data_IF_387298123710
#
_entry.id   IF_387298123710
#
_cell.length_a   1.000
_cell.length_b   1.000
_cell.length_c   1.000
_cell.angle_alpha   90.00
_cell.angle_beta   90.00
_cell.angle_gamma   90.00
#
_symmetry.space_group_name_H-M   'P 1'
#
loop_
_entity.id
_entity.type
_entity.pdbx_description
1 polymer ?
#
# COMPACT_ATOMS: atom_id res chain seq x y z
N UNK A 1 0.68 -14.91 -11.98
CA UNK A 1 0.11 -14.71 -10.55
C UNK A 1 0.10 -15.73 -10.10
N UNK A 2 0.88 -15.57 -8.75
CA UNK A 2 0.87 -16.97 -7.89
C UNK A 2 -0.47 -16.89 -7.27
N UNK A 3 -0.67 -18.39 -7.10
CA UNK A 3 -2.19 -18.84 -6.54
C UNK A 3 -2.11 -18.72 -4.87
N UNK A 4 -2.90 -17.63 -4.36
CA UNK A 4 -3.33 -17.20 -3.37
C UNK A 4 -2.31 -16.20 -2.95
N UNK A 5 -1.89 -15.36 -3.69
CA UNK A 5 -1.43 -13.83 -3.32
C UNK A 5 -2.55 -12.75 -3.46
N UNK A 6 -3.61 -12.71 -4.28
CA UNK A 6 -4.74 -12.07 -3.97
C UNK A 6 -5.10 -11.67 -2.58
N UNK A 7 -6.25 -13.19 -2.57
CA UNK A 7 -6.61 -13.07 -0.99
C UNK A 7 -5.58 -13.10 0.32
N UNK A 8 -4.21 -13.22 0.38
CA UNK A 8 -3.40 -12.94 0.87
C UNK A 8 -3.38 -11.41 1.49
N UNK A 9 -3.44 -10.72 0.05
CA UNK A 9 -3.20 -9.26 1.01
C UNK A 9 -4.47 -8.87 0.89
N UNK A 10 -5.27 -9.13 0.55
CA UNK A 10 -6.64 -8.54 1.21
C UNK A 10 -6.62 -8.73 2.64
N UNK A 11 -6.24 -9.99 3.26
CA UNK A 11 -6.22 -10.58 4.27
C UNK A 11 -5.45 -9.76 5.25
N UNK A 12 -4.44 -9.53 4.75
CA UNK A 12 -3.45 -8.54 5.49
C UNK A 12 -3.37 -7.01 5.67
N UNK A 13 -4.58 -6.32 4.52
CA UNK A 13 -5.21 -4.99 4.57
C UNK A 13 -6.05 -5.07 5.72
N UNK A 14 -6.79 -5.89 5.77
CA UNK A 14 -8.23 -6.37 6.94
C UNK A 14 -7.46 -6.13 8.14
N UNK A 15 -6.37 -6.37 8.30
CA UNK A 15 -5.82 -6.90 10.30
C UNK A 15 -6.07 -5.50 10.71
N UNK A 16 -6.25 -4.06 10.42
CA UNK A 16 -6.50 -3.08 11.38
C UNK A 16 -7.40 -2.64 11.45
N UNK A 17 -8.27 -2.92 10.76
CA UNK A 17 -9.68 -2.29 9.44
C UNK A 17 -9.78 -0.64 9.41
N UNK A 18 -10.47 0.64 9.79
CA UNK A 18 -10.12 1.45 9.51
C UNK A 18 -8.89 2.50 9.78
N UNK A 19 -7.94 1.88 10.65
CA UNK A 19 -6.61 2.31 10.67
C UNK A 19 -5.42 2.56 9.37
N UNK A 20 -5.89 0.95 8.67
CA UNK A 20 -5.62 0.86 7.64
C UNK A 20 -3.72 0.03 7.83
N UNK A 21 -3.20 -0.26 6.90
CA UNK A 21 -2.41 -1.23 6.97
C UNK A 21 -0.86 -0.68 5.93
N UNK A 22 0.36 -0.11 6.39
CA UNK A 22 0.99 0.41 5.44
C UNK A 22 1.45 -0.37 4.15
N UNK A 23 1.20 -0.04 3.36
CA UNK A 23 1.37 -0.59 2.04
C UNK A 23 3.08 -1.63 1.69
N UNK A 24 4.23 -1.16 2.58
CA UNK A 24 5.07 -1.90 2.48
C UNK A 24 5.04 -2.67 3.85
N UNK A 25 4.56 -2.59 4.83
CA UNK A 25 3.93 -3.45 6.13
C UNK A 25 3.34 -5.04 5.08
N UNK A 26 2.10 -4.72 4.19
CA UNK A 26 1.68 -5.54 3.52
C UNK A 26 2.91 -6.67 2.23
N UNK A 27 3.63 -5.58 2.04
CA UNK A 27 4.28 -6.27 0.97
C UNK A 27 5.43 -7.13 1.76
N UNK A 28 5.92 -7.05 2.57
CA UNK A 28 6.68 -7.61 3.79
C UNK A 28 6.43 -8.50 4.25
N UNK A 29 4.93 -8.76 4.58
CA UNK A 29 4.04 -9.80 5.10
C UNK A 29 4.13 -10.96 3.87
N UNK A 30 3.92 -10.37 2.69
CA UNK A 30 4.21 -11.26 0.88
C UNK A 30 5.50 -11.77 1.08
N UNK A 31 6.51 -11.05 1.39
CA UNK A 31 7.85 -11.80 1.16
C UNK A 31 8.05 -13.10 2.44
N UNK A 32 7.38 -12.81 4.02
CA UNK A 32 7.38 -13.72 4.92
C UNK A 32 6.73 -15.02 4.19
N UNK A 33 5.79 -15.07 3.75
CA UNK A 33 5.01 -15.92 3.07
C UNK A 33 5.50 -16.75 1.53
N UNK A 34 6.63 -16.28 0.94
CA UNK A 34 7.56 -16.57 0.06
C UNK A 34 6.85 -15.85 -1.02
N UNK A 35 6.51 -14.79 -1.20
CA UNK A 35 6.25 -14.19 -2.81
C UNK A 35 7.64 -13.38 -2.97
N UNK A 36 7.44 -13.00 -3.71
CA UNK A 36 8.54 -11.70 -4.61
C UNK A 36 8.02 -10.06 -4.22
N UNK A 37 8.98 -9.16 -3.92
CA UNK A 37 8.23 -7.99 -3.32
C UNK A 37 7.59 -7.46 -4.41
N UNK A 38 8.94 -7.42 -5.67
CA UNK A 38 7.36 -6.91 -6.86
C UNK A 38 6.59 -7.50 -7.26
N UNK A 39 5.95 -9.03 -6.91
CA UNK A 39 4.56 -9.38 -7.37
C UNK A 39 3.60 -8.70 -6.53
N UNK A 40 3.99 -8.40 -5.03
CA UNK A 40 3.28 -8.35 -4.44
C UNK A 40 2.85 -7.04 -4.54
N UNK A 41 3.98 -6.25 -4.95
CA UNK A 41 3.25 -4.54 -5.12
C UNK A 41 2.75 -4.55 -6.68
N UNK A 42 3.17 -4.95 -7.61
CA UNK A 42 2.37 -5.47 -8.87
C UNK A 42 0.37 -5.83 -8.82
N UNK A 43 0.71 -6.62 -7.56
CA UNK A 43 -0.99 -7.26 -7.32
C UNK A 43 -1.61 -6.65 -6.51
N UNK A 44 -1.16 -5.14 -5.44
CA UNK A 44 -1.46 -4.12 -4.97
C UNK A 44 -2.01 -3.11 -5.79
N UNK A 45 -1.20 -2.68 -6.95
CA UNK A 45 -1.45 -2.13 -7.65
C UNK A 45 -2.71 -2.40 -8.46
N UNK A 46 -2.63 -3.43 -8.94
CA UNK A 46 -4.21 -4.12 -9.34
C UNK A 46 -5.42 -4.44 -8.60
N UNK A 47 -5.24 -4.78 -7.52
CA UNK A 47 -6.41 -4.88 -6.25
C UNK A 47 -6.82 -3.11 -6.04
N UNK A 48 -6.05 -2.15 -5.86
CA UNK A 48 -6.23 -1.02 -6.05
C UNK A 48 -6.94 -0.25 -7.00
N UNK A 49 -6.78 -1.07 -8.39
CA UNK A 49 -7.31 -0.43 -9.88
C UNK A 49 -8.79 -1.11 -9.91
N UNK A 50 -8.86 -2.13 -9.37
CA UNK A 50 -10.07 -3.22 -9.14
C UNK A 50 -11.10 -2.57 -8.44
N UNK A 51 -10.87 -1.69 -7.28
CA UNK A 51 -11.26 -1.60 -6.21
C UNK A 51 -11.79 -2.47 -5.00
N UNK A 52 -10.79 -3.29 -4.60
CA UNK A 52 -10.58 -4.02 -4.14
C UNK A 52 -10.07 -3.45 -2.50
N UNK A 53 -9.33 -2.49 -2.93
CA UNK A 53 -8.30 -2.09 -1.60
C UNK A 53 -8.98 -0.48 -1.41
N UNK A 54 -8.51 0.81 -0.73
CA UNK A 54 -8.91 2.15 -0.71
C UNK A 54 -7.53 2.29 -0.15
N UNK A 55 -6.85 3.49 -0.72
CA UNK A 55 -6.02 4.67 0.09
C UNK A 55 -6.83 5.43 1.05
N UNK A 56 -6.75 5.21 2.60
CA UNK A 56 -7.03 6.24 3.42
C UNK A 56 -6.38 6.80 4.44
N UNK A 57 -5.08 6.91 3.78
CA UNK A 57 -4.02 7.97 4.22
C UNK A 57 -2.56 7.53 4.00
N UNK A 58 -1.42 8.39 4.10
CA UNK A 58 -0.58 7.80 4.23
C UNK A 58 0.43 8.08 5.77
N UNK A 59 1.81 7.16 6.00
CA UNK A 59 2.88 7.17 6.41
C UNK A 59 3.78 7.69 6.11
N UNK A 60 4.78 8.34 6.94
CA UNK A 60 6.16 9.24 6.53
C UNK A 60 7.02 8.03 7.76
N UNK A 61 7.80 7.38 6.71
CA UNK A 61 8.75 6.76 7.45
C UNK A 61 10.09 7.65 7.34
N UNK A 62 11.07 7.41 8.78
CA UNK A 62 12.49 8.03 8.40
C UNK A 62 13.57 7.20 8.21
N UNK A 63 13.90 6.34 7.17
CA UNK A 63 15.04 6.01 6.95
C UNK A 63 16.60 6.34 7.53
N UNK A 64 16.74 5.59 8.42
CA UNK A 64 18.18 5.98 8.56
C UNK A 64 19.02 4.74 8.42
N UNK A 65 20.41 5.41 7.45
CA UNK A 65 21.20 4.66 6.90
C UNK A 65 22.75 5.42 7.23
N UNK A 66 24.09 4.41 7.41
CA UNK A 66 24.77 4.87 7.51
C UNK A 66 25.66 4.32 6.13
N UNK A 67 26.36 5.22 5.15
CA UNK A 67 27.00 5.69 4.41
C UNK A 67 28.33 6.06 4.73
N UNK A 68 29.19 5.71 4.41
CA UNK A 68 30.31 6.24 4.28
C UNK A 68 30.97 6.76 5.73
N UNK A 69 30.38 6.33 6.96
CA UNK A 69 30.48 7.07 8.16
C UNK A 69 29.68 8.21 8.79
N UNK A 70 29.06 8.75 7.56
CA UNK A 70 27.89 9.59 7.61
C UNK A 70 26.52 8.93 8.31
N UNK A 71 25.60 9.38 9.10
CA UNK A 71 24.12 9.29 9.11
C UNK A 71 23.51 10.12 7.79
N UNK A 72 23.09 9.42 7.35
CA UNK A 72 22.03 9.94 5.95
C UNK A 72 20.43 9.48 7.07
N UNK A 73 20.03 10.12 6.62
CA UNK A 73 18.24 10.09 6.93
C UNK A 73 17.71 10.59 5.61
N UNK A 74 16.66 9.93 4.88
CA UNK A 74 15.98 10.39 4.20
C UNK A 74 14.47 10.18 5.10
N UNK A 75 13.31 10.59 3.81
CA UNK A 75 11.72 10.07 4.31
C UNK A 75 11.37 9.62 2.99
N UNK A 76 10.75 8.53 3.64
CA UNK A 76 9.60 8.18 2.91
C UNK A 76 8.40 7.79 3.18
N UNK A 77 7.28 8.30 2.22
CA UNK A 77 5.80 7.96 2.26
C UNK A 77 5.41 6.88 1.35
N UNK A 78 4.23 6.12 2.41
CA UNK A 78 3.54 5.11 1.91
C UNK A 78 1.89 5.29 2.27
N UNK A 79 1.56 4.24 1.35
CA UNK A 79 0.18 4.56 1.50
C UNK A 79 -0.38 3.98 2.70
N UNK A 80 -1.51 4.43 3.85
CA UNK A 80 -2.14 3.06 4.28
C UNK A 80 -3.33 2.57 3.02
N UNK A 81 -3.32 1.28 3.28
CA UNK A 81 -4.24 0.43 2.65
C UNK A 81 -5.23 0.29 3.66
N UNK A 82 -6.82 -0.26 3.15
CA UNK A 82 -7.59 -0.70 3.99
C UNK A 82 -8.74 -1.59 2.86
N UNK A 83 -9.30 -2.42 3.36
CA UNK A 83 -10.67 -2.97 2.08
C UNK A 83 -11.25 -2.14 1.48
N UNK A 84 -11.47 -2.00 0.76
CA UNK A 84 -12.34 -1.02 -0.18
C UNK A 84 -13.58 -0.04 0.38
N UNK A 85 -14.03 1.23 0.35
CA UNK A 85 -14.53 1.27 1.13
C UNK A 85 -14.98 2.50 0.70
N UNK A 86 -16.69 2.42 -0.23
CA UNK A 86 -17.13 3.31 -1.25
C UNK A 86 -16.97 4.99 -0.71
N UNK A 87 -16.95 5.08 0.64
CA UNK A 87 -17.00 6.53 1.06
C UNK A 87 -15.40 7.42 1.01
N UNK A 88 -14.98 6.28 1.18
CA UNK A 88 -13.43 6.91 0.96
C UNK A 88 -13.08 6.51 -0.38
N UNK A 89 -13.60 5.82 -1.02
CA UNK A 89 -12.47 5.92 -2.41
C UNK A 89 -13.46 6.92 -3.73
N UNK A 90 -15.11 7.54 -3.03
CA UNK A 90 -15.77 8.66 -3.66
C UNK A 90 -14.80 10.28 -3.78
N UNK A 91 -13.30 9.68 -2.84
CA UNK A 91 -12.98 11.14 -2.79
C UNK A 91 -12.11 11.15 -4.18
N UNK A 92 -11.83 9.85 -5.39
CA UNK A 92 -11.10 9.98 -6.51
C UNK A 92 -11.62 9.84 -7.53
N UNK A 93 -13.29 9.86 -7.65
CA UNK A 93 -14.22 10.36 -8.13
C UNK A 93 -14.24 11.99 -8.18
N UNK A 94 -13.27 12.43 -8.57
CA UNK A 94 -12.89 14.11 -8.47
C UNK A 94 -13.02 14.17 -10.26
N UNK A 95 -14.48 14.27 -10.79
CA UNK A 95 -14.71 14.96 -11.70
C UNK A 95 -13.71 16.37 -12.34
N UNK A 96 -12.29 16.18 -12.31
CA UNK A 96 -11.04 17.37 -12.63
C UNK A 96 -11.82 17.89 -14.19
N UNK A 97 -13.29 18.12 -14.22
CA UNK A 97 -12.90 18.84 -15.50
C UNK A 97 -12.03 20.02 -15.96
N UNK A 98 -11.98 19.71 -17.13
CA UNK A 98 -10.03 20.72 -17.22
C UNK A 98 -10.86 22.10 -16.91
N UNK A 99 -10.49 22.47 -16.28
CA UNK A 99 -10.73 24.16 -16.09
C UNK A 99 -9.47 24.78 -17.21
N UNK A 100 -10.62 25.03 -18.42
CA UNK A 100 -10.21 25.97 -20.08
C UNK A 100 -9.13 27.62 -19.61
#
# INVERSE_FOLDING_TARGET
>A
MSEGLRPAILEAASQRGEQGVAMGTIVDAMIDRGYRAEEAELALWELLGERLLTPSGFVCRMIRRRADGEAQVSRAYELLLIPWSPDDDRQLDLNLARQG
#
